data_IF_176390325892
#
_entry.id   IF_176390325892
#
_cell.length_a   1.000
_cell.length_b   1.000
_cell.length_c   1.000
_cell.angle_alpha   90.00
_cell.angle_beta   90.00
_cell.angle_gamma   90.00
#
_symmetry.space_group_name_H-M   'P 1'
#
loop_
_entity.id
_entity.type
_entity.pdbx_description
1 polymer ?
#
# COMPACT_ATOMS: atom_id res chain seq x y z
N UNK A 1 -12.13 31.49 -16.41
CA UNK A 1 -10.77 30.91 -15.78
C UNK A 1 -11.08 29.29 -15.31
N UNK A 2 -10.76 28.19 -15.48
CA UNK A 2 -11.23 27.31 -14.89
C UNK A 2 -10.87 27.25 -13.31
N UNK A 3 -11.77 26.38 -12.31
CA UNK A 3 -11.65 26.40 -11.24
C UNK A 3 -10.17 25.46 -10.43
N UNK A 4 -10.28 25.47 -9.48
CA UNK A 4 -8.90 24.55 -9.26
C UNK A 4 -9.56 23.48 -8.83
N UNK A 5 -10.64 23.31 -8.43
CA UNK A 5 -11.39 21.60 -8.64
C UNK A 5 -11.40 21.32 -10.12
N UNK A 6 -11.94 21.90 -10.95
CA UNK A 6 -12.23 21.86 -12.41
C UNK A 6 -10.72 21.01 -12.81
N UNK A 7 -9.89 21.52 -12.76
CA UNK A 7 -8.50 21.13 -13.62
C UNK A 7 -8.09 19.81 -12.53
N UNK A 8 -8.65 19.86 -11.00
CA UNK A 8 -8.26 18.38 -10.64
C UNK A 8 -9.18 17.22 -11.31
N UNK A 9 -10.22 17.47 -11.86
CA UNK A 9 -11.28 16.66 -12.15
C UNK A 9 -10.72 16.16 -14.01
N UNK A 10 -10.39 17.29 -14.10
CA UNK A 10 -9.59 17.31 -15.42
C UNK A 10 -8.35 16.57 -15.74
N UNK A 11 -7.58 16.79 -15.24
CA UNK A 11 -6.46 15.55 -14.77
C UNK A 11 -7.49 14.08 -14.37
N UNK A 12 -7.54 14.43 -13.67
CA UNK A 12 -7.98 12.64 -13.36
C UNK A 12 -8.80 11.88 -14.17
N UNK A 13 -9.72 12.69 -15.24
CA UNK A 13 -9.90 12.36 -16.55
C UNK A 13 -9.49 12.02 -17.56
N UNK A 14 -8.01 12.71 -17.34
CA UNK A 14 -6.91 12.50 -18.04
C UNK A 14 -6.17 10.94 -17.89
N UNK A 15 -6.34 10.98 -16.88
CA UNK A 15 -5.34 9.56 -15.77
C UNK A 15 -6.30 8.38 -16.31
N UNK A 16 -7.82 8.91 -16.15
CA UNK A 16 -8.94 7.49 -16.72
C UNK A 16 -8.79 7.29 -17.89
N UNK A 17 -7.84 8.06 -19.15
CA UNK A 17 -7.85 8.01 -20.34
C UNK A 17 -6.72 6.56 -20.30
N UNK A 18 -6.20 6.42 -19.25
CA UNK A 18 -5.12 5.04 -19.40
C UNK A 18 -5.22 3.70 -18.68
N UNK A 19 -7.06 3.77 -18.48
CA UNK A 19 -7.47 2.31 -18.00
C UNK A 19 -7.74 1.53 -19.37
N UNK A 20 -7.38 0.20 -19.19
CA UNK A 20 -6.99 -0.73 -20.21
C UNK A 20 -8.66 -1.76 -19.98
N UNK A 21 -9.07 -1.62 -20.65
CA UNK A 21 -10.64 -2.57 -20.55
C UNK A 21 -10.41 -3.30 -21.73
N UNK A 22 -10.65 -4.63 -21.16
CA UNK A 22 -10.47 -6.08 -22.97
C UNK A 22 -12.17 -6.10 -23.62
N UNK A 23 -12.08 -6.64 -24.03
CA UNK A 23 -13.04 -7.23 -25.65
C UNK A 23 -14.35 -7.59 -24.00
N UNK A 24 -13.95 -8.39 -23.16
CA UNK A 24 -14.86 -8.90 -22.29
C UNK A 24 -15.10 -7.52 -21.39
N UNK A 25 -14.87 -6.67 -21.10
CA UNK A 25 -15.01 -5.36 -20.21
C UNK A 25 -14.35 -6.02 -19.07
N UNK A 26 -13.57 -6.48 -18.31
CA UNK A 26 -12.66 -6.37 -17.50
C UNK A 26 -11.67 -5.53 -17.37
N UNK A 27 -11.40 -4.62 -16.74
CA UNK A 27 -10.85 -3.53 -15.81
C UNK A 27 -8.69 -4.58 -16.32
N UNK A 28 -8.40 -4.76 -17.11
CA UNK A 28 -7.01 -4.71 -17.17
C UNK A 28 -6.11 -3.68 -16.46
N UNK A 29 -6.28 -2.50 -16.60
CA UNK A 29 -5.42 -1.57 -15.71
C UNK A 29 -6.69 -0.78 -14.93
N UNK A 30 -6.58 0.00 -14.08
CA UNK A 30 -7.55 1.19 -13.35
C UNK A 30 -6.50 2.17 -12.38
N UNK A 31 -7.08 3.24 -12.26
CA UNK A 31 -6.12 4.29 -10.70
C UNK A 31 -6.85 3.82 -9.76
N UNK A 32 -6.18 3.68 -9.17
CA UNK A 32 -6.29 3.29 -7.29
C UNK A 32 -5.40 4.65 -6.47
N UNK A 33 -5.69 4.23 -5.48
CA UNK A 33 -5.27 4.79 -4.27
C UNK A 33 -4.47 3.57 -3.02
N UNK A 34 -3.01 4.27 -3.15
CA UNK A 34 -2.24 2.65 -2.43
C UNK A 34 -1.71 3.55 -1.02
N UNK A 35 -1.53 2.75 0.25
CA UNK A 35 -0.35 3.41 1.54
C UNK A 35 0.54 2.36 1.23
N UNK A 36 1.39 2.38 1.82
CA UNK A 36 2.48 1.37 1.83
C UNK A 36 3.12 1.69 3.20
N UNK A 37 3.27 0.65 3.89
CA UNK A 37 4.21 0.78 5.46
C UNK A 37 5.33 -0.08 4.96
N UNK A 38 6.81 0.51 5.13
CA UNK A 38 7.65 -0.57 4.98
C UNK A 38 7.95 -0.45 6.65
N UNK A 39 8.43 -1.90 7.77
CA UNK A 39 8.69 -1.92 8.99
C UNK A 39 9.38 -3.10 9.29
N UNK A 40 10.26 -2.63 10.30
CA UNK A 40 11.08 -4.05 10.67
C UNK A 40 10.59 -5.02 11.50
N UNK A 41 11.19 -6.11 11.34
CA UNK A 41 10.99 -7.12 12.43
C UNK A 41 9.74 -7.93 12.39
N UNK A 42 9.41 -8.16 10.99
CA UNK A 42 8.33 -8.58 10.61
C UNK A 42 8.06 -9.93 10.92
N UNK A 43 9.21 -10.61 11.46
CA UNK A 43 9.30 -12.01 11.47
C UNK A 43 8.96 -12.17 13.49
N UNK A 44 8.57 -11.23 13.93
CA UNK A 44 8.25 -11.55 15.31
C UNK A 44 6.85 -11.72 15.32
N UNK A 45 6.89 -12.50 16.59
CA UNK A 45 5.28 -12.95 17.16
C UNK A 45 3.95 -11.53 17.26
N UNK A 46 5.33 -10.39 17.49
CA UNK A 46 4.15 -8.85 17.98
C UNK A 46 3.93 -8.97 16.45
N UNK A 47 4.60 -8.72 15.39
CA UNK A 47 4.59 -7.86 14.15
C UNK A 47 3.67 -8.87 13.46
N UNK A 48 3.68 -10.28 13.68
CA UNK A 48 2.77 -11.04 13.13
C UNK A 48 1.31 -11.22 13.38
N UNK A 49 1.33 -10.75 14.85
CA UNK A 49 -0.18 -10.31 15.65
C UNK A 49 -0.73 -9.40 14.68
N UNK A 50 0.27 -7.76 14.90
CA UNK A 50 -0.19 -6.68 14.33
C UNK A 50 -0.70 -6.90 12.83
N UNK A 51 0.01 -7.77 11.93
CA UNK A 51 -0.34 -7.94 10.73
C UNK A 51 -1.61 -8.85 10.23
N UNK A 52 -1.95 -9.64 11.28
CA UNK A 52 -3.07 -10.64 11.40
C UNK A 52 -4.30 -9.51 11.33
N UNK A 53 -4.02 -8.39 12.49
CA UNK A 53 -5.49 -7.72 12.99
C UNK A 53 -4.96 -6.76 11.61
N UNK A 54 -4.55 -6.25 10.75
CA UNK A 54 -4.59 -5.25 9.59
C UNK A 54 -5.72 -6.19 8.86
N UNK A 55 -5.19 -7.38 9.02
CA UNK A 55 -5.57 -8.78 7.70
C UNK A 55 -7.39 -8.77 8.11
N UNK A 56 -7.28 -9.23 9.21
CA UNK A 56 -9.11 -9.23 9.76
C UNK A 56 -9.97 -8.09 9.58
N UNK A 57 -9.49 -6.66 10.30
CA UNK A 57 -9.61 -5.51 9.80
C UNK A 57 -10.32 -5.36 8.35
N UNK A 58 -9.26 -5.29 7.26
CA UNK A 58 -9.46 -6.04 5.95
C UNK A 58 -10.57 -6.03 5.61
N UNK A 59 -10.82 -7.68 6.43
CA UNK A 59 -11.71 -8.64 5.98
C UNK A 59 -13.22 -8.22 6.43
N UNK A 60 -13.15 -7.94 7.68
CA UNK A 60 -14.51 -7.11 8.26
C UNK A 60 -14.90 -6.22 7.33
N UNK A 61 -14.47 -5.04 6.80
CA UNK A 61 -14.76 -3.99 6.58
C UNK A 61 -15.21 -4.72 4.80
N UNK A 62 -14.58 -5.77 4.06
CA UNK A 62 -14.89 -5.88 2.78
C UNK A 62 -15.14 -7.44 2.28
N UNK A 63 -15.07 -7.96 3.00
CA UNK A 63 -16.10 -9.53 3.05
C UNK A 63 -16.65 -9.68 1.88
N UNK A 64 -17.70 -8.64 1.82
CA UNK A 64 -18.99 -9.23 0.38
C UNK A 64 -18.19 -8.52 -0.83
N UNK A 65 -17.19 -7.96 -1.15
CA UNK A 65 -16.56 -8.02 -2.06
C UNK A 65 -15.28 -8.82 -2.46
N UNK A 66 -14.35 -9.26 -1.65
CA UNK A 66 -13.29 -10.24 -1.65
C UNK A 66 -13.25 -12.00 -2.23
N UNK A 67 -12.73 -12.01 -3.56
CA UNK A 67 -13.32 -12.90 -4.19
C UNK A 67 -12.12 -14.17 -4.16
N UNK A 68 -10.50 -13.38 -4.26
CA UNK A 68 -9.25 -14.94 -3.79
C UNK A 68 -8.39 -14.01 -2.79
N UNK A 69 -8.00 -14.95 -2.57
CA UNK A 69 -6.34 -14.84 -1.87
C UNK A 69 -5.39 -15.56 -2.75
N UNK A 70 -4.25 -15.06 -2.37
CA UNK A 70 -2.40 -15.76 -2.47
C UNK A 70 -2.03 -16.17 -1.56
N UNK A 71 -1.19 -16.91 -1.28
CA UNK A 71 0.40 -17.04 -0.17
C UNK A 71 1.50 -17.87 -0.94
N UNK A 72 2.70 -17.38 -0.23
CA UNK A 72 3.87 -17.75 -0.64
C UNK A 72 4.01 -18.39 -2.31
N UNK A 73 3.46 -17.62 -2.92
CA UNK A 73 3.23 -17.55 -4.82
C UNK A 73 2.88 -18.66 -4.77
N UNK A 74 1.93 -19.25 -4.43
CA UNK A 74 1.21 -20.33 -4.80
C UNK A 74 -0.25 -19.79 -5.40
N UNK A 75 -0.68 -20.46 -6.30
CA UNK A 75 -2.00 -20.23 -7.25
C UNK A 75 -2.77 -19.39 -6.43
N UNK A 76 -3.94 -19.16 -7.20
CA UNK A 76 -4.85 -18.35 -6.56
C UNK A 76 -5.61 -19.30 -5.82
N UNK A 77 -6.89 -19.11 -4.53
CA UNK A 77 -7.53 -19.28 -4.10
C UNK A 77 -8.49 -19.04 -4.03
N UNK A 78 -9.47 -19.62 -4.16
CA UNK A 78 -10.90 -18.49 -3.67
C UNK A 78 -11.39 -18.50 -2.53
N UNK A 79 -11.76 -17.02 -1.98
CA UNK A 79 -12.21 -16.79 -0.79
C UNK A 79 -13.07 -17.50 -0.06
N UNK A 80 -13.26 -18.17 0.61
CA UNK A 80 -13.67 -18.82 1.70
C UNK A 80 -13.27 -18.97 2.81
N UNK A 81 -14.20 -19.54 4.05
CA UNK A 81 -13.66 -19.05 5.21
C UNK A 81 -12.53 -20.00 5.81
N UNK A 82 -12.82 -21.53 5.02
CA UNK A 82 -11.62 -22.29 5.31
C UNK A 82 -10.12 -22.11 4.39
N UNK A 83 -10.24 -21.34 3.96
CA UNK A 83 -9.10 -21.04 2.97
C UNK A 83 -8.47 -19.60 3.45
N UNK A 84 -9.33 -18.83 4.35
CA UNK A 84 -8.77 -18.15 5.25
C UNK A 84 -8.18 -18.50 6.63
N UNK A 85 -9.04 -18.88 7.56
CA UNK A 85 -8.15 -20.17 8.09
C UNK A 85 -7.12 -20.23 7.80
N UNK A 86 -6.72 -21.22 7.12
CA UNK A 86 -4.99 -21.77 6.39
C UNK A 86 -4.15 -20.69 5.97
N UNK A 87 -4.95 -19.80 5.99
CA UNK A 87 -3.81 -18.51 5.63
C UNK A 87 -3.35 -18.20 6.72
N UNK A 88 -4.36 -17.72 8.06
CA UNK A 88 -4.24 -17.20 9.01
C UNK A 88 -3.24 -18.01 9.71
N UNK A 89 -3.93 -19.44 10.11
CA UNK A 89 -3.05 -20.62 10.64
C UNK A 89 -1.60 -20.71 10.19
N UNK A 90 -1.63 -20.25 8.97
CA UNK A 90 0.09 -20.49 8.24
C UNK A 90 0.83 -18.87 8.56
N UNK A 91 0.26 -17.82 8.65
CA UNK A 91 0.77 -16.70 9.14
C UNK A 91 1.41 -16.78 10.65
N UNK A 92 0.45 -17.45 11.80
CA UNK A 92 1.10 -17.73 12.94
C UNK A 92 1.44 -18.62 13.50
N UNK A 93 1.69 -19.79 12.46
CA UNK A 93 2.69 -21.50 12.55
C UNK A 93 4.27 -20.59 11.29
N UNK A 94 4.18 -19.43 11.14
CA UNK A 94 5.70 -19.34 10.55
C UNK A 94 6.53 -18.89 11.68
N UNK A 95 7.57 -19.52 11.40
CA UNK A 95 9.16 -19.19 12.42
C UNK A 95 9.81 -18.04 11.88
N UNK A 96 11.00 -17.65 12.95
CA UNK A 96 11.37 -16.54 12.09
C UNK A 96 12.13 -16.18 10.78
N UNK A 97 12.61 -17.25 10.52
CA UNK A 97 13.09 -17.71 8.92
C UNK A 97 12.54 -18.31 7.77
N UNK A 98 10.88 -17.96 8.68
CA UNK A 98 10.23 -17.76 7.22
C UNK A 98 9.33 -16.67 6.75
N UNK A 99 9.81 -16.88 4.93
CA UNK A 99 9.24 -15.32 4.40
C UNK A 99 7.58 -15.88 4.33
N UNK A 100 6.99 -14.96 4.77
CA UNK A 100 5.39 -14.70 4.60
C UNK A 100 4.76 -13.58 3.74
N UNK A 101 4.55 -13.90 2.53
CA UNK A 101 4.06 -13.22 0.96
C UNK A 101 1.97 -13.71 1.34
N UNK A 102 1.79 -12.87 1.21
CA UNK A 102 0.20 -13.12 1.10
C UNK A 102 -0.54 -11.72 0.38
N UNK A 103 -1.47 -12.21 -0.59
CA UNK A 103 -2.27 -10.94 -1.22
C UNK A 103 -3.87 -11.55 -0.84
N UNK A 104 -4.70 -11.02 -0.82
CA UNK A 104 -5.94 -10.73 -0.27
C UNK A 104 -6.80 -9.57 -1.42
N UNK A 105 -8.00 -10.18 -2.50
CA UNK A 105 -8.24 -8.63 -3.05
C UNK A 105 -9.94 -9.51 -3.59
N UNK A 106 -10.41 -8.15 -4.72
CA UNK A 106 -12.02 -8.50 -5.27
C UNK A 106 -11.83 -8.91 -6.37
N UNK A 107 -10.15 -8.91 -6.98
CA UNK A 107 -10.33 -9.67 -8.38
C UNK A 107 -11.40 -10.58 -8.26
N UNK A 108 -11.98 -11.00 -9.46
CA UNK A 108 -12.52 -11.90 -10.05
C UNK A 108 -11.46 -12.92 -10.65
N UNK A 109 -10.56 -12.82 -11.15
CA UNK A 109 -9.56 -13.53 -11.78
C UNK A 109 -8.18 -13.09 -11.48
N UNK A 110 -7.36 -13.74 -11.88
CA UNK A 110 -5.90 -13.08 -12.13
C UNK A 110 -5.26 -11.86 -13.26
N UNK A 111 -6.48 -11.74 -14.15
CA UNK A 111 -5.96 -11.15 -15.78
C UNK A 111 -6.87 -9.55 -15.12
N UNK A 112 -7.27 -9.49 -13.77
CA UNK A 112 -8.30 -8.45 -13.38
C UNK A 112 -7.68 -7.65 -12.57
N UNK A 113 -7.50 -5.76 -12.62
CA UNK A 113 -6.95 -5.41 -11.82
C UNK A 113 -8.16 -5.32 -10.51
N UNK A 114 -7.97 -5.39 -9.57
CA UNK A 114 -8.71 -4.95 -8.52
C UNK A 114 -8.82 -3.93 -7.92
N UNK A 115 -9.67 -3.39 -6.92
CA UNK A 115 -10.60 -2.46 -6.20
C UNK A 115 -9.65 -2.03 -5.04
N UNK A 116 -10.16 -3.79 -4.53
CA UNK A 116 -9.57 -3.22 -2.60
C UNK A 116 -8.27 -4.53 -2.99
N UNK A 117 -7.52 -4.33 -2.43
CA UNK A 117 -6.61 -5.25 -2.11
C UNK A 117 -5.67 -4.99 -0.99
N UNK A 118 -5.45 -5.91 -0.23
CA UNK A 118 -4.20 -5.91 0.79
C UNK A 118 -3.22 -7.19 0.31
N UNK A 119 -2.14 -6.81 0.72
CA UNK A 119 -0.64 -7.55 0.09
C UNK A 119 0.33 -7.11 1.68
N UNK A 120 0.95 -8.21 2.25
CA UNK A 120 2.29 -7.97 2.90
C UNK A 120 3.14 -9.20 2.49
N UNK A 121 4.43 -8.79 2.69
CA UNK A 121 5.66 -9.32 2.75
C UNK A 121 5.82 -9.54 4.14
N UNK A 122 6.18 -10.34 4.95
CA UNK A 122 6.99 -10.39 6.33
C UNK A 122 8.80 -10.98 5.75
N UNK A 123 9.30 -10.17 6.64
CA UNK A 123 10.83 -10.52 6.32
C UNK A 123 11.12 -11.58 7.63
N UNK A 124 12.33 -12.02 6.96
CA UNK A 124 12.74 -13.49 8.19
C UNK A 124 14.50 -12.63 8.79
N UNK A 125 14.10 -13.34 9.96
CA UNK A 125 15.86 -12.90 10.71
C UNK A 125 16.64 -13.75 10.00
N UNK A 126 17.63 -13.35 9.34
CA UNK A 126 18.70 -13.29 8.34
C UNK A 126 19.92 -12.36 8.52
N UNK A 127 20.88 -12.67 9.07
CA UNK A 127 22.11 -11.84 9.02
C UNK A 127 22.12 -10.91 7.48
N UNK A 128 22.35 -9.70 7.95
CA UNK A 128 22.79 -8.85 6.57
C UNK A 128 21.46 -8.75 5.23
N UNK A 129 20.26 -9.50 5.34
CA UNK A 129 19.41 -9.46 4.38
C UNK A 129 18.22 -9.40 4.89
N UNK A 130 17.39 -8.45 4.01
CA UNK A 130 15.85 -8.57 4.21
C UNK A 130 15.28 -8.15 5.59
N UNK A 131 16.32 -6.76 6.09
CA UNK A 131 15.29 -6.41 7.21
C UNK A 131 14.01 -6.01 7.50
N UNK A 132 13.84 -5.46 5.89
CA UNK A 132 12.31 -5.07 5.97
C UNK A 132 10.84 -5.39 5.47
N UNK A 133 9.72 -5.40 6.20
CA UNK A 133 8.90 -6.12 5.48
C UNK A 133 7.93 -4.98 5.26
N UNK A 134 6.98 -5.25 4.21
CA UNK A 134 5.76 -4.45 3.91
C UNK A 134 4.80 -4.56 3.79
N UNK A 135 3.21 -3.58 3.91
CA UNK A 135 2.01 -3.53 3.87
C UNK A 135 1.95 -2.96 3.39
N UNK A 136 1.24 -3.30 1.92
CA UNK A 136 -0.15 -2.35 0.70
C UNK A 136 -1.34 -2.39 1.36
N UNK A 137 -1.92 -1.30 1.42
CA UNK A 137 -3.39 -1.41 0.98
C UNK A 137 -3.59 -0.55 -0.01
N UNK A 138 -4.58 -1.52 -1.25
CA UNK A 138 -5.35 -0.44 -1.75
C UNK A 138 -6.89 -0.10 -1.64
N UNK A 139 -7.17 0.68 -2.10
CA UNK A 139 -8.54 1.35 -1.80
C UNK A 139 -8.67 1.84 -3.59
N UNK A 140 -10.22 2.09 -4.00
CA UNK A 140 -10.68 2.84 -5.14
C UNK A 140 -10.00 4.18 -4.95
N UNK A 141 -9.58 4.42 -6.11
CA UNK A 141 -9.08 6.27 -6.09
C UNK A 141 -10.09 7.14 -6.09
N UNK A 142 -11.84 6.99 -6.08
CA UNK A 142 -12.36 8.26 -5.78
C UNK A 142 -13.16 8.05 -3.85
N UNK A 143 -12.29 7.33 -3.10
CA UNK A 143 -12.88 7.14 -1.87
C UNK A 143 -12.68 8.27 -1.27
N UNK A 144 -11.50 9.74 -1.41
CA UNK A 144 -11.41 10.35 -1.21
C UNK A 144 -12.88 11.37 -1.67
N UNK A 145 -13.84 11.33 -2.34
CA UNK A 145 -14.34 12.22 -2.92
C UNK A 145 -15.72 12.43 -1.61
N UNK A 146 -16.02 11.37 -0.91
CA UNK A 146 -17.27 11.61 -0.16
C UNK A 146 -16.45 11.89 1.48
N UNK A 147 -17.47 12.13 2.45
CA UNK A 147 -17.00 12.30 3.45
C UNK A 147 -16.38 11.33 4.34
N UNK A 148 -17.57 10.27 4.13
CA UNK A 148 -17.33 8.79 4.98
C UNK A 148 -15.99 8.12 4.31
N UNK A 149 -15.90 8.72 2.82
CA UNK A 149 -14.90 7.38 2.53
C UNK A 149 -13.36 8.61 2.82
N UNK A 150 -13.36 9.64 3.35
CA UNK A 150 -11.98 10.33 3.60
C UNK A 150 -12.26 10.23 5.07
N UNK A 151 -13.17 9.69 6.13
CA UNK A 151 -13.14 8.93 7.20
C UNK A 151 -12.28 7.76 7.44
N UNK A 152 -13.41 7.00 6.31
CA UNK A 152 -12.40 5.69 6.51
C UNK A 152 -10.91 5.71 5.92
N UNK A 153 -10.49 6.19 5.21
CA UNK A 153 -9.29 6.65 4.50
C UNK A 153 -8.34 6.92 6.11
N UNK A 154 -9.28 8.02 6.84
CA UNK A 154 -7.80 8.33 7.82
C UNK A 154 -8.00 7.69 8.76
N UNK A 155 -9.28 6.96 9.14
CA UNK A 155 -9.09 5.63 10.22
C UNK A 155 -7.79 4.78 9.83
N UNK A 156 -8.03 4.16 8.20
CA UNK A 156 -7.04 3.47 7.97
C UNK A 156 -5.58 3.68 8.15
N UNK A 157 -5.11 4.89 7.99
CA UNK A 157 -4.11 5.31 8.60
C UNK A 157 -3.41 5.57 9.65
N UNK A 158 -4.71 6.05 10.38
CA UNK A 158 -3.95 6.03 12.47
C UNK A 158 -3.92 4.50 12.36
N UNK A 159 -4.71 3.43 11.94
CA UNK A 159 -4.65 1.93 12.20
C UNK A 159 -3.39 1.36 12.35
N UNK A 160 -3.05 1.61 10.67
CA UNK A 160 -2.09 0.86 10.31
C UNK A 160 -1.03 1.59 10.74
N UNK A 161 -0.47 2.78 10.80
CA UNK A 161 0.46 3.88 11.99
C UNK A 161 0.72 2.99 13.04
N UNK A 162 -0.17 2.37 14.18
CA UNK A 162 -0.50 2.21 15.05
C UNK A 162 0.17 0.70 15.13
N UNK A 163 -0.51 -0.04 14.58
CA UNK A 163 -0.65 -1.28 14.47
C UNK A 163 0.86 -1.99 13.93
N UNK A 164 1.43 -1.29 12.90
CA UNK A 164 2.68 -1.44 12.43
C UNK A 164 3.82 -0.73 12.71
N UNK A 165 3.88 0.71 13.37
CA UNK A 165 4.87 1.37 13.58
C UNK A 165 6.05 1.79 12.28
N UNK A 166 5.51 1.71 11.14
CA UNK A 166 6.16 2.13 10.47
C UNK A 166 7.26 2.62 10.42
N UNK A 167 8.84 2.21 9.79
CA UNK A 167 9.85 2.87 10.00
C UNK A 167 9.85 3.57 8.37
N UNK A 168 9.27 3.44 7.31
CA UNK A 168 8.94 4.74 6.46
C UNK A 168 7.82 3.82 5.75
N UNK A 169 7.13 4.86 4.98
CA UNK A 169 5.66 4.94 4.12
C UNK A 169 5.75 5.42 3.25
N UNK A 170 4.37 5.58 2.39
CA UNK A 170 3.95 6.91 1.24
C UNK A 170 2.68 6.02 1.03
N UNK A 171 1.64 7.12 0.93
CA UNK A 171 0.83 6.85 -0.47
C UNK A 171 0.11 8.00 -1.06
N UNK A 172 -0.32 7.61 -2.12
CA UNK A 172 -0.70 8.30 -3.66
C UNK A 172 -1.67 7.95 -4.63
N UNK A 173 -2.04 7.85 -5.48
CA UNK A 173 -2.45 7.41 -6.17
C UNK A 173 -1.63 6.58 -7.14
N UNK A 174 -1.83 5.16 -7.92
CA UNK A 174 -1.41 4.48 -8.63
C UNK A 174 -1.56 3.74 -9.59
N UNK A 175 -1.22 2.89 -10.30
CA UNK A 175 -1.68 2.72 -11.40
C UNK A 175 -2.10 0.40 -10.77
N UNK A 176 -3.00 0.31 -10.42
CA UNK A 176 -3.71 -0.64 -10.11
C UNK A 176 -3.68 -2.26 -11.22
N UNK A 177 -2.76 -2.36 -11.00
CA UNK A 177 -2.84 -3.98 -12.52
C UNK A 177 -3.20 -4.99 -11.85
N UNK A 178 -3.65 -6.21 -12.64
CA UNK A 178 -3.70 -7.38 -12.28
C UNK A 178 -2.67 -8.53 -11.61
N UNK A 179 -2.26 -9.14 -11.42
CA UNK A 179 -1.70 -10.20 -10.82
C UNK A 179 -0.08 -10.48 -11.36
N UNK A 180 -0.63 -10.53 -12.97
CA UNK A 180 0.56 -10.72 -13.58
C UNK A 180 0.66 -9.06 -14.78
N UNK A 181 0.98 -8.59 -13.43
CA UNK A 181 1.45 -6.92 -13.45
C UNK A 181 3.04 -6.95 -14.64
N UNK A 182 3.49 -7.48 -14.90
CA UNK A 182 4.97 -7.66 -15.69
C UNK A 182 4.60 -6.45 -17.32
N UNK A 183 3.27 -7.40 -17.93
CA UNK A 183 2.97 -6.46 -18.94
C UNK A 183 2.46 -5.26 -18.75
N UNK A 184 2.08 -4.60 -17.47
CA UNK A 184 1.53 -3.51 -17.93
C UNK A 184 2.86 -2.13 -16.97
N UNK A 185 4.15 -2.83 -16.38
CA UNK A 185 4.83 -1.86 -16.15
C UNK A 185 5.80 -0.95 -16.90
N UNK A 186 5.48 -1.14 -18.18
CA UNK A 186 5.80 0.40 -19.34
C UNK A 186 4.95 1.22 -18.68
N UNK A 187 3.94 0.97 -18.85
CA UNK A 187 2.30 2.15 -18.86
C UNK A 187 2.44 2.55 -17.71
N UNK A 188 2.87 1.42 -16.79
CA UNK A 188 2.78 2.69 -14.85
C UNK A 188 4.22 3.37 -15.38
N UNK A 189 5.28 3.03 -15.61
CA UNK A 189 6.61 4.03 -15.95
C UNK A 189 6.50 5.03 -16.72
N UNK A 190 5.44 4.95 -17.78
CA UNK A 190 5.18 5.78 -18.67
C UNK A 190 4.32 7.14 -18.09
N UNK A 191 2.91 6.38 -16.81
CA UNK A 191 2.18 7.17 -16.46
C UNK A 191 3.20 7.88 -15.40
N UNK A 192 4.17 7.43 -14.44
CA UNK A 192 4.75 7.82 -14.02
C UNK A 192 5.63 9.31 -14.32
N UNK A 193 6.06 9.28 -15.48
CA UNK A 193 6.77 10.44 -15.56
C UNK A 193 6.01 11.39 -16.08
N UNK A 194 5.07 11.03 -16.39
CA UNK A 194 4.05 12.34 -17.05
C UNK A 194 3.36 12.81 -15.51
N UNK A 195 2.99 11.92 -14.76
CA UNK A 195 2.37 12.65 -13.39
C UNK A 195 3.42 12.17 -12.28
N UNK A 196 4.67 12.98 -11.69
CA UNK A 196 5.19 12.89 -10.56
C UNK A 196 4.95 12.70 -9.28
N UNK A 197 3.49 12.78 -9.18
CA UNK A 197 2.96 12.18 -7.85
C UNK A 197 2.34 11.32 -7.81
N UNK A 198 2.55 10.26 -9.20
CA UNK A 198 1.74 8.86 -8.58
C UNK A 198 2.89 8.00 -8.00
N UNK A 199 2.36 7.42 -7.33
CA UNK A 199 3.23 6.10 -6.71
C UNK A 199 3.34 5.29 -7.65
N UNK A 200 4.85 4.34 -8.08
CA UNK A 200 5.43 3.54 -9.02
C UNK A 200 5.10 1.83 -7.77
N UNK A 201 4.51 1.53 -7.88
CA UNK A 201 4.01 0.06 -6.56
C UNK A 201 4.38 -1.16 -7.08
N UNK A 202 4.83 -1.83 -8.72
CA UNK A 202 5.06 -2.67 -9.01
C UNK A 202 6.47 -2.89 -8.41
N UNK A 203 7.24 -2.22 -8.09
CA UNK A 203 8.56 -2.29 -7.70
C UNK A 203 8.70 -2.66 -6.01
N UNK A 204 8.04 -2.57 -5.42
CA UNK A 204 7.48 -2.51 -3.98
C UNK A 204 8.48 -3.64 -2.86
N UNK A 205 8.49 -5.03 -3.98
CA UNK A 205 8.68 -5.77 -3.16
C UNK A 205 10.93 -6.07 -3.38
N UNK A 206 11.40 -5.18 -4.51
CA UNK A 206 12.17 -4.35 -4.43
C UNK A 206 12.96 -3.02 -3.16
N UNK A 207 11.89 -2.61 -3.28
CA UNK A 207 11.91 -1.06 -2.51
C UNK A 207 12.01 -1.87 -1.43
N UNK A 208 11.71 -2.99 -0.66
CA UNK A 208 11.79 -3.04 0.36
C UNK A 208 13.23 -3.49 0.82
N UNK A 209 13.78 -4.45 0.20
CA UNK A 209 15.21 -4.95 -0.25
C UNK A 209 16.21 -3.98 -0.03
N UNK A 210 16.15 -2.79 -0.53
CA UNK A 210 16.80 -1.63 -1.41
C UNK A 210 17.02 -0.50 -0.14
N UNK A 211 15.87 -0.42 0.36
CA UNK A 211 15.89 0.86 1.11
C UNK A 211 15.90 0.95 2.51
N UNK A 212 16.52 -0.14 3.33
CA UNK A 212 16.19 -0.18 4.70
C UNK A 212 16.80 1.17 5.76
N UNK A 213 17.58 1.75 4.20
CA UNK A 213 18.54 2.53 5.58
C UNK A 213 17.87 4.51 4.71
N UNK A 214 17.05 4.21 4.05
CA UNK A 214 16.22 5.85 3.09
C UNK A 214 14.68 5.48 2.57
N UNK A 215 14.52 6.64 2.30
CA UNK A 215 12.91 6.10 2.13
C UNK A 215 12.53 5.73 0.80
N UNK A 216 11.79 5.56 0.21
CA UNK A 216 11.45 5.21 -1.07
C UNK A 216 11.15 6.35 -2.46
N UNK A 217 10.16 7.20 -1.56
CA UNK A 217 9.60 8.66 -1.80
C UNK A 217 9.22 9.72 -1.06
N UNK A 218 9.43 10.42 -1.82
CA UNK A 218 8.01 11.65 -1.02
C UNK A 218 7.10 11.80 -1.74
N UNK A 219 6.15 11.80 -1.88
CA UNK A 219 3.95 11.29 -1.83
C UNK A 219 3.33 12.29 -1.33
N UNK A 220 2.02 12.47 -1.35
CA UNK A 220 1.46 12.74 -1.13
C UNK A 220 1.08 12.68 0.59
N UNK A 221 1.15 11.43 0.98
CA UNK A 221 1.44 11.28 2.60
C UNK A 221 3.11 10.65 2.71
N UNK A 222 3.74 11.29 3.33
CA UNK A 222 4.65 10.50 3.77
C UNK A 222 5.57 10.06 5.45
N UNK A 223 5.34 8.68 5.35
CA UNK A 223 5.10 8.15 6.97
C UNK A 223 7.19 8.23 7.21
N UNK A 224 7.50 9.02 8.17
CA UNK A 224 8.54 8.80 8.70
C UNK A 224 8.76 8.43 9.77
N UNK A 225 9.60 7.35 10.55
CA UNK A 225 9.99 7.06 12.02
C UNK A 225 10.85 8.12 12.68
N UNK A 226 10.90 8.69 13.57
CA UNK A 226 11.49 9.31 14.40
C UNK A 226 12.97 9.29 14.20
N UNK A 227 13.66 8.34 13.40
CA UNK A 227 15.13 8.34 13.05
C UNK A 227 15.42 9.26 11.95
N UNK A 228 14.27 9.16 10.92
CA UNK A 228 14.41 10.02 9.62
C UNK A 228 14.25 11.52 10.12
N UNK A 229 13.52 11.49 10.85
CA UNK A 229 13.24 13.09 11.56
C UNK A 229 14.70 13.89 12.40
N UNK A 230 15.15 12.72 12.83
CA UNK A 230 16.66 13.17 13.62
C UNK A 230 17.39 13.64 12.73
N UNK A 231 17.74 12.34 11.87
CA UNK A 231 18.70 12.60 10.66
C UNK A 231 18.76 13.91 9.95
N UNK A 232 16.84 14.29 9.72
CA UNK A 232 16.60 15.52 9.09
C UNK A 232 17.18 16.91 10.03
N UNK A 233 17.97 16.60 11.11
CA UNK A 233 17.57 17.82 12.42
C UNK A 233 16.96 18.14 13.59
N UNK A 234 15.82 16.95 13.80
CA UNK A 234 15.20 17.01 14.58
C UNK A 234 13.59 17.62 13.75
N UNK A 235 12.73 17.46 14.51
CA UNK A 235 11.48 18.20 14.52
C UNK A 235 11.18 19.58 14.41
N UNK A 236 11.73 20.23 15.68
CA UNK A 236 11.93 21.46 15.21
C UNK A 236 12.13 22.36 14.16
N UNK A 237 13.23 21.63 13.60
CA UNK A 237 13.76 22.15 12.47
C UNK A 237 12.96 22.02 10.77
N UNK A 238 12.59 20.37 11.34
CA UNK A 238 11.44 19.71 9.91
C UNK A 238 10.50 20.74 10.05
N UNK A 239 9.30 21.00 10.77
CA UNK A 239 8.90 21.93 11.00
C UNK A 239 9.12 23.37 10.35
N UNK A 240 9.80 24.33 11.09
CA UNK A 240 10.51 25.24 10.20
C UNK A 240 10.37 25.48 8.93
N UNK A 241 11.08 24.16 8.39
CA UNK A 241 11.42 24.32 6.72
C UNK A 241 10.18 24.05 6.25
N UNK A 242 9.43 22.97 6.44
CA UNK A 242 8.12 22.56 5.86
C UNK A 242 6.68 23.89 6.11
N UNK A 243 6.60 24.53 7.22
CA UNK A 243 5.92 25.76 7.37
C UNK A 243 6.26 26.80 6.22
N UNK A 244 7.25 26.85 5.89
CA UNK A 244 7.52 27.89 4.62
C UNK A 244 6.19 27.49 3.39
N UNK A 245 5.79 26.73 3.28
CA UNK A 245 4.08 26.19 2.55
C UNK A 245 2.96 25.44 3.48
N UNK A 246 2.18 26.35 3.02
CA UNK A 246 1.26 26.23 4.18
C UNK A 246 0.26 25.26 3.86
N UNK A 247 0.29 24.39 2.91
CA UNK A 247 0.15 23.23 2.31
C UNK A 247 0.22 21.62 2.94
N UNK A 248 1.66 21.94 3.19
CA UNK A 248 2.25 20.98 4.28
C UNK A 248 2.10 20.68 5.68
N UNK A 249 1.33 19.36 5.89
CA UNK A 249 1.11 19.10 7.25
C UNK A 249 1.92 18.35 7.69
N UNK A 250 2.47 18.43 8.79
CA UNK A 250 3.00 17.36 9.72
C UNK A 250 2.51 17.37 11.07
N UNK A 251 1.86 15.60 11.16
CA UNK A 251 1.06 15.40 11.91
C UNK A 251 2.12 13.67 12.57
N UNK A 252 2.08 14.07 14.44
CA UNK A 252 2.41 12.56 14.74
C UNK A 252 1.87 11.26 14.62
N UNK A 253 2.63 10.20 14.61
CA UNK A 253 1.84 9.34 14.88
C UNK A 253 2.54 8.18 15.77
N UNK A 254 2.33 6.98 16.05
CA UNK A 254 2.69 6.45 17.32
C UNK A 254 3.77 5.97 16.65
N UNK A 255 4.93 5.85 17.07
CA UNK A 255 6.09 5.34 16.30
C UNK A 255 7.03 6.70 15.35
N UNK A 256 6.42 7.65 14.79
CA UNK A 256 6.90 8.91 14.21
C UNK A 256 6.21 9.90 14.11
#
# INVERSE_FOLDING_TARGET
MMTEQEAELNAIREITGFLLIDDKKRYLTRLGLVMTFFFKNGYTPEKKTAILRCYCRFRELYAGKLRFHTHNQKGMKKYSEENIEKLEQYIKASGPNDVVEWLISDAKNGDEAPKYIMRCLNSYEVDGAWGTSYLSLYLPWDILFTEEGKQEFQEWVQFLCKELEPDHGDCGYTLVMPRDYYLFMPQEYELAQRYPAMVVNSSVYIAACQYENSIRSVQWLTFLADRYIERLGGEPHVRKILSADPEITLTRYSGG
#
